data_IF_619275097720
#
_entry.id   IF_619275097720
#
_cell.length_a   1.000
_cell.length_b   1.000
_cell.length_c   1.000
_cell.angle_alpha   90.00
_cell.angle_beta   90.00
_cell.angle_gamma   90.00
#
_symmetry.space_group_name_H-M   'P 1'
#
loop_
_entity.id
_entity.type
_entity.pdbx_description
1 polymer ?
#
# COMPACT_ATOMS: atom_id res chain seq x y z
N UNK A 1 1.64 2.26 2.85
CA UNK A 1 2.41 2.88 4.17
C UNK A 1 3.62 1.62 3.58
N UNK A 2 5.08 2.76 3.34
CA UNK A 2 6.16 1.60 3.06
C UNK A 2 7.43 1.42 4.30
N UNK A 3 7.60 0.24 5.01
CA UNK A 3 8.75 -0.20 5.79
C UNK A 3 9.48 -0.49 5.21
N UNK A 4 11.13 -0.25 5.25
CA UNK A 4 12.21 -0.80 4.48
C UNK A 4 13.07 -1.51 5.68
N UNK A 5 12.62 -1.31 6.88
CA UNK A 5 13.52 -2.42 7.82
C UNK A 5 12.94 -3.83 7.75
N UNK A 6 11.37 -3.95 6.90
CA UNK A 6 10.69 -5.70 6.60
C UNK A 6 10.23 -5.78 5.05
N UNK A 7 11.19 -4.73 4.61
CA UNK A 7 10.68 -4.56 2.92
C UNK A 7 9.06 -5.13 2.82
N UNK A 8 8.83 -4.68 3.28
CA UNK A 8 6.70 -4.61 3.03
C UNK A 8 6.12 -3.02 2.48
N UNK A 9 5.23 -3.28 1.66
CA UNK A 9 4.53 -2.13 1.42
C UNK A 9 2.83 -2.43 1.70
N UNK A 10 2.02 -1.64 2.58
CA UNK A 10 1.47 -1.77 2.76
C UNK A 10 0.09 -0.84 2.44
N UNK A 11 -0.89 -1.18 1.47
CA UNK A 11 -1.87 -0.68 1.21
C UNK A 11 -3.06 -0.19 1.90
N UNK A 12 -3.22 0.64 2.20
CA UNK A 12 -4.65 1.18 2.98
C UNK A 12 -5.27 1.58 2.30
N UNK A 13 -6.80 1.21 2.09
CA UNK A 13 -7.75 1.41 1.69
C UNK A 13 -8.62 1.78 2.75
N UNK A 14 -9.25 3.48 2.97
CA UNK A 14 -10.16 3.93 4.24
C UNK A 14 -11.62 3.12 3.44
N UNK A 15 -12.05 3.38 2.25
CA UNK A 15 -12.96 3.27 2.01
C UNK A 15 -13.18 1.85 1.31
N UNK A 16 -12.46 1.12 1.10
CA UNK A 16 -12.62 -0.51 0.36
C UNK A 16 -13.39 0.12 -1.22
N UNK A 17 -12.79 1.10 -1.48
CA UNK A 17 -12.50 1.26 -2.89
C UNK A 17 -12.12 -0.06 -3.87
N UNK A 18 -12.58 0.10 -5.32
CA UNK A 18 -12.60 -0.98 -6.49
C UNK A 18 -11.26 -0.37 -7.00
N UNK A 19 -10.03 0.75 -6.11
CA UNK A 19 -8.95 1.14 -7.17
C UNK A 19 -7.80 0.28 -6.87
N UNK A 20 -8.08 -0.23 -5.76
CA UNK A 20 -7.15 -1.65 -5.26
C UNK A 20 -6.17 -2.14 -6.57
N UNK A 21 -6.10 -2.31 -8.02
CA UNK A 21 -5.17 -2.91 -8.96
C UNK A 21 -4.50 -1.71 -9.33
N UNK A 22 -5.11 -0.54 -9.46
CA UNK A 22 -4.76 0.94 -9.89
C UNK A 22 -3.20 1.22 -8.80
N UNK A 23 -3.62 1.45 -7.34
CA UNK A 23 -3.29 1.43 -6.25
C UNK A 23 -1.55 0.52 -6.10
N UNK A 24 -2.04 -0.96 -6.73
CA UNK A 24 -1.25 -2.03 -6.50
C UNK A 24 -0.27 -1.75 -7.42
N UNK A 25 -0.39 -0.80 -8.84
CA UNK A 25 0.65 -0.50 -9.89
C UNK A 25 1.27 0.34 -9.41
N UNK A 26 0.34 1.76 -8.41
CA UNK A 26 1.72 2.55 -7.94
C UNK A 26 2.69 2.28 -6.65
N UNK A 27 2.30 1.31 -5.87
CA UNK A 27 2.93 0.86 -4.90
C UNK A 27 4.48 -0.15 -5.56
N UNK A 28 4.39 -0.74 -6.75
CA UNK A 28 5.45 -1.25 -7.56
C UNK A 28 6.05 -0.31 -8.39
N UNK A 29 5.68 0.72 -8.93
CA UNK A 29 6.40 2.09 -9.04
C UNK A 29 7.45 2.83 -7.90
N UNK A 30 6.65 2.78 -7.09
CA UNK A 30 7.41 3.59 -5.67
C UNK A 30 8.68 2.26 -5.32
N UNK A 31 8.50 1.47 -5.24
CA UNK A 31 9.47 0.33 -4.86
C UNK A 31 10.25 0.47 -5.88
N UNK A 32 9.91 0.21 -7.05
CA UNK A 32 11.42 0.27 -8.23
C UNK A 32 12.00 1.29 -8.04
N UNK A 33 11.41 2.15 -7.47
CA UNK A 33 12.32 4.00 -7.08
C UNK A 33 13.27 3.79 -6.14
N UNK A 34 13.07 2.50 -4.97
CA UNK A 34 14.13 2.85 -3.95
C UNK A 34 15.28 2.06 -4.75
N UNK A 35 16.67 3.02 -3.76
CA UNK A 35 17.82 2.19 -4.47
C UNK A 35 18.10 0.93 -3.87
N UNK A 36 19.17 0.45 -5.16
CA UNK A 36 19.25 -1.13 -5.17
C UNK A 36 19.14 -1.68 -4.32
N UNK A 37 19.93 -0.82 -3.13
CA UNK A 37 20.19 -1.57 -1.65
C UNK A 37 19.14 -2.60 -1.25
N UNK A 38 17.97 -1.63 -1.03
CA UNK A 38 16.66 -1.72 -0.35
C UNK A 38 15.39 -2.87 -1.34
N UNK A 39 16.03 -3.08 -2.67
CA UNK A 39 15.04 -3.54 -3.58
C UNK A 39 14.53 -4.86 -4.01
N UNK A 40 15.78 -5.41 -2.58
CA UNK A 40 15.93 -7.15 -2.61
C UNK A 40 14.26 -7.65 -1.72
N UNK A 41 12.95 -7.80 -2.35
CA UNK A 41 11.99 -8.75 -1.77
C UNK A 41 11.13 -7.65 -1.77
N UNK A 42 10.48 -6.88 -1.96
CA UNK A 42 9.46 -5.53 -0.64
C UNK A 42 7.89 -6.96 -1.49
N UNK A 43 7.24 -6.78 -0.73
CA UNK A 43 6.29 -7.68 -0.71
C UNK A 43 5.14 -6.44 -0.62
N UNK A 44 3.85 -6.49 -1.85
CA UNK A 44 3.25 -5.72 -1.46
C UNK A 44 1.71 -6.46 -1.33
N UNK A 45 1.36 -5.65 0.45
CA UNK A 45 0.26 -6.56 1.00
C UNK A 45 -0.98 -5.54 1.24
N UNK A 46 -2.40 -5.88 1.41
CA UNK A 46 -3.37 -5.45 1.76
C UNK A 46 -3.02 -4.55 3.37
N UNK A 47 -3.30 -3.75 3.50
CA UNK A 47 -3.56 -3.44 5.03
C UNK A 47 -4.93 -3.64 5.85
N UNK A 48 -5.17 -4.53 6.54
CA UNK A 48 -6.68 -5.05 7.32
C UNK A 48 -6.64 -4.11 8.35
N UNK A 49 -7.43 -2.85 8.74
CA UNK A 49 -7.02 -2.30 10.10
C UNK A 49 -7.98 -2.57 11.08
N UNK A 50 -8.85 -3.51 10.82
CA UNK A 50 -9.82 -4.15 11.67
C UNK A 50 -11.02 -3.19 12.20
N UNK A 51 -10.46 -1.63 11.93
CA UNK A 51 -11.25 -0.11 12.02
C UNK A 51 -12.52 -0.09 11.04
N UNK A 52 -13.16 -0.66 10.21
CA UNK A 52 -13.76 -0.86 9.42
C UNK A 52 -13.59 0.38 8.21
N UNK A 53 -14.46 0.00 7.58
CA UNK A 53 -14.57 1.24 6.18
C UNK A 53 -15.19 2.46 6.72
N UNK A 54 -14.32 3.74 5.84
CA UNK A 54 -15.11 5.09 6.44
C UNK A 54 -16.76 5.26 6.34
N UNK A 55 -17.68 5.64 6.31
CA UNK A 55 -19.11 5.28 6.09
C UNK A 55 -19.32 6.45 5.39
N UNK A 56 -18.83 7.70 5.39
CA UNK A 56 -19.22 8.67 4.41
C UNK A 56 -18.23 9.25 3.65
N UNK A 57 -18.29 10.13 2.26
CA UNK A 57 -16.85 9.71 1.26
C UNK A 57 -15.90 10.96 1.10
N UNK A 58 -16.41 11.62 2.55
CA UNK A 58 -15.02 12.82 2.96
C UNK A 58 -13.88 12.62 3.52
N UNK A 59 -13.89 11.65 4.32
CA UNK A 59 -12.91 11.75 5.21
C UNK A 59 -11.33 10.09 4.72
N UNK A 60 -11.64 10.41 3.37
CA UNK A 60 -10.66 9.56 2.66
C UNK A 60 -9.55 10.06 2.66
#
# INVERSE_FOLDING_TARGET
MLTLGTCEAYIYDSSASSYLLGIRAVAQTLINLLPREVDEGFRVRNYESGLGVQTDSYNC
#
